data_IF_488277301682
#
_entry.id   IF_488277301682
#
_cell.length_a   1.000
_cell.length_b   1.000
_cell.length_c   1.000
_cell.angle_alpha   90.00
_cell.angle_beta   90.00
_cell.angle_gamma   90.00
#
_symmetry.space_group_name_H-M   'P 1'
#
loop_
_entity.id
_entity.type
_entity.pdbx_description
1 polymer ?
#
# COMPACT_ATOMS: atom_id res chain seq x y z
N UNK A 1 14.70 -4.00 -17.64
CA UNK A 1 14.80 -3.79 -15.79
C UNK A 1 13.47 -4.65 -15.37
N UNK A 2 13.60 -5.11 -14.35
CA UNK A 2 12.45 -5.90 -14.06
C UNK A 2 11.46 -4.86 -13.45
N UNK A 3 10.59 -5.03 -13.48
CA UNK A 3 9.69 -4.10 -11.95
C UNK A 3 10.03 -4.03 -11.22
N UNK A 4 10.83 -3.52 -10.41
CA UNK A 4 10.82 -3.40 -9.19
C UNK A 4 10.09 -2.97 -8.79
N UNK A 5 9.11 -3.70 -7.57
CA UNK A 5 7.97 -3.38 -6.81
C UNK A 5 8.63 -2.53 -5.75
N UNK A 6 8.24 -0.89 -5.42
CA UNK A 6 8.71 -0.03 -4.42
C UNK A 6 7.65 -0.35 -3.50
N UNK A 7 7.96 -0.47 -1.87
CA UNK A 7 7.35 -1.12 -1.15
C UNK A 7 7.98 -0.42 0.30
N UNK A 8 7.34 -0.26 1.31
CA UNK A 8 7.90 0.21 2.83
C UNK A 8 7.79 -1.60 4.16
N UNK A 9 8.11 -1.55 4.79
CA UNK A 9 8.10 -3.14 5.40
C UNK A 9 9.11 -2.93 7.17
N UNK A 10 8.88 -4.07 7.93
CA UNK A 10 8.89 -3.80 9.08
C UNK A 10 9.74 -5.03 9.90
N UNK A 11 9.95 -4.15 11.64
CA UNK A 11 10.35 -5.27 12.24
C UNK A 11 9.52 -5.57 13.41
N UNK A 12 9.36 -6.77 14.45
CA UNK A 12 8.94 -7.17 15.69
C UNK A 12 10.40 -7.99 16.37
N UNK A 13 10.72 -7.47 17.41
CA UNK A 13 11.99 -7.80 18.18
C UNK A 13 11.13 -8.11 19.65
N UNK A 14 10.43 -9.13 19.97
CA UNK A 14 10.40 -9.58 21.79
C UNK A 14 11.55 -9.29 22.69
N UNK A 15 11.35 -8.48 23.13
CA UNK A 15 12.87 -8.28 24.32
C UNK A 15 11.44 -8.58 25.30
N UNK A 16 12.46 -9.85 26.25
CA UNK A 16 11.91 -10.22 27.44
C UNK A 16 12.71 -9.05 28.42
N UNK A 17 11.48 -8.29 28.83
CA UNK A 17 12.31 -7.44 30.54
C UNK A 17 11.80 -8.11 31.37
N UNK A 18 12.77 -8.40 32.26
CA UNK A 18 12.46 -9.18 33.62
C UNK A 18 11.91 -7.66 34.42
N UNK A 19 10.51 -7.45 34.88
CA UNK A 19 10.28 -6.78 35.97
C UNK A 19 10.79 -7.00 37.70
N UNK A 20 11.89 -6.61 37.92
CA UNK A 20 12.57 -6.49 39.30
C UNK A 20 11.28 -5.92 40.25
N UNK A 21 10.34 -6.61 40.98
CA UNK A 21 9.07 -6.25 42.12
C UNK A 21 10.46 -5.17 43.14
N UNK A 22 10.13 -3.71 43.14
CA UNK A 22 10.08 -2.70 44.23
C UNK A 22 8.47 -2.56 44.24
N UNK A 23 8.19 -2.94 45.91
CA UNK A 23 7.08 -2.77 46.64
C UNK A 23 7.52 -1.42 47.56
N UNK A 24 6.63 -0.04 47.31
CA UNK A 24 6.58 0.53 48.37
C UNK A 24 4.99 1.06 48.48
N UNK A 25 3.86 1.01 49.50
CA UNK A 25 2.92 1.59 49.81
C UNK A 25 2.81 2.94 49.82
N UNK A 26 1.41 3.45 49.53
CA UNK A 26 0.62 4.44 50.21
C UNK A 26 -0.82 3.72 49.82
N UNK A 27 -1.42 3.83 51.20
CA UNK A 27 -3.19 3.26 50.82
C UNK A 27 -3.54 5.13 50.36
N UNK A 28 -4.57 5.13 49.33
CA UNK A 28 -5.67 5.73 49.38
C UNK A 28 -6.89 4.98 48.87
N UNK A 29 -8.02 4.98 49.55
CA UNK A 29 -9.35 4.09 49.51
C UNK A 29 -9.77 5.31 48.42
N UNK A 30 -10.34 5.25 47.36
CA UNK A 30 -11.62 5.75 46.34
C UNK A 30 -12.11 4.36 45.98
N UNK A 31 -13.30 4.37 46.63
CA UNK A 31 -14.59 3.43 46.61
C UNK A 31 -15.11 3.37 44.83
N UNK A 32 -14.93 2.83 44.46
CA UNK A 32 -15.71 2.79 42.75
C UNK A 32 -16.78 1.31 43.27
N UNK A 33 -17.86 2.06 43.15
CA UNK A 33 -18.89 1.49 42.65
C UNK A 33 -19.20 0.67 41.81
N UNK A 34 -19.02 -0.77 41.64
CA UNK A 34 -19.48 -1.55 40.75
C UNK A 34 -20.87 -1.48 40.22
N UNK A 35 -21.40 -0.75 39.04
CA UNK A 35 -22.86 -0.90 38.77
C UNK A 35 -22.77 -2.55 38.03
N UNK A 36 -22.89 -3.77 38.87
CA UNK A 36 -23.23 -5.17 38.22
C UNK A 36 -24.32 -5.17 36.72
N UNK A 37 -24.00 -4.65 35.53
CA UNK A 37 -25.29 -4.90 34.45
C UNK A 37 -25.05 -6.37 34.57
N UNK A 38 -26.33 -7.05 34.84
CA UNK A 38 -26.23 -8.37 34.75
C UNK A 38 -26.62 -8.64 33.22
N UNK A 39 -25.58 -8.90 32.53
CA UNK A 39 -25.84 -9.52 31.07
C UNK A 39 -26.69 -10.71 30.94
N UNK A 40 -28.16 -10.82 30.48
CA UNK A 40 -28.64 -12.00 29.98
C UNK A 40 -28.25 -12.57 28.88
N UNK A 41 -27.14 -13.65 29.41
CA UNK A 41 -26.83 -14.37 28.20
C UNK A 41 -27.79 -14.99 27.43
N UNK A 42 -28.05 -15.28 26.50
CA UNK A 42 -29.28 -15.37 25.30
C UNK A 42 -28.09 -16.48 24.60
N UNK A 43 -28.52 -17.61 24.66
CA UNK A 43 -28.08 -19.28 24.46
C UNK A 43 -28.26 -19.32 22.56
N UNK A 44 -29.27 -18.19 22.14
CA UNK A 44 -29.67 -18.55 20.61
C UNK A 44 -29.05 -17.18 19.93
N UNK A 45 -28.27 -16.77 20.50
CA UNK A 45 -27.53 -15.20 19.64
C UNK A 45 -26.74 -16.30 18.36
N UNK A 46 -27.37 -16.27 17.20
CA UNK A 46 -26.58 -16.69 16.19
C UNK A 46 -24.92 -15.88 16.13
N UNK A 47 -23.92 -16.09 16.68
CA UNK A 47 -23.28 -15.74 16.21
C UNK A 47 -22.36 -15.27 14.99
N UNK A 48 -22.72 -13.74 14.74
CA UNK A 48 -22.48 -13.37 13.10
C UNK A 48 -20.39 -13.91 13.02
N UNK A 49 -20.29 -14.81 12.30
CA UNK A 49 -19.30 -15.16 12.08
C UNK A 49 -19.08 -13.73 10.90
N UNK A 50 -18.46 -13.37 11.23
CA UNK A 50 -17.54 -11.97 10.50
C UNK A 50 -16.25 -12.64 9.66
N UNK A 51 -16.36 -12.80 8.02
CA UNK A 51 -15.66 -13.18 7.46
C UNK A 51 -14.23 -11.90 7.86
N UNK A 52 -13.18 -11.87 7.93
CA UNK A 52 -11.83 -10.78 7.91
C UNK A 52 -11.96 -9.99 6.96
N UNK A 53 -12.34 -10.93 5.74
CA UNK A 53 -11.86 -10.43 4.56
C UNK A 53 -13.17 -9.33 4.01
N UNK A 54 -12.53 -8.33 3.53
CA UNK A 54 -13.67 -6.94 2.72
C UNK A 54 -13.77 -7.48 1.31
N UNK A 55 -13.20 -7.83 1.08
CA UNK A 55 -13.24 -8.34 -0.78
C UNK A 55 -13.53 -9.83 -0.40
N UNK A 56 -14.03 -10.45 -1.60
CA UNK A 56 -13.57 -11.79 -2.45
C UNK A 56 -12.93 -11.30 -3.55
N UNK A 57 -11.60 -12.16 -3.04
CA UNK A 57 -10.35 -12.33 -4.35
C UNK A 57 -11.03 -13.02 -5.48
N UNK A 58 -11.06 -12.71 -7.31
CA UNK A 58 -11.20 -12.95 -8.34
C UNK A 58 -9.90 -12.79 -8.88
N UNK A 59 -9.11 -14.40 -8.99
CA UNK A 59 -7.99 -13.96 -10.16
C UNK A 59 -8.34 -13.46 -11.24
N UNK A 60 -7.01 -12.55 -11.71
CA UNK A 60 -7.21 -12.07 -12.86
C UNK A 60 -7.14 -13.01 -14.43
N UNK A 61 -7.37 -12.93 -15.34
CA UNK A 61 -7.01 -13.99 -16.64
C UNK A 61 -5.24 -13.69 -16.61
N UNK A 62 -4.90 -14.46 -17.01
CA UNK A 62 -3.49 -15.26 -17.23
C UNK A 62 -2.70 -13.56 -18.37
N UNK A 63 -2.17 -13.18 -17.70
CA UNK A 63 -1.64 -11.95 -18.80
C UNK A 63 -0.13 -12.56 -19.69
N UNK A 64 -0.07 -12.80 -21.13
CA UNK A 64 0.46 -12.83 -22.22
C UNK A 64 1.60 -12.15 -22.89
N UNK A 65 1.58 -11.65 -22.25
CA UNK A 65 1.69 -9.83 -22.67
C UNK A 65 3.33 -9.71 -22.17
N UNK A 66 3.39 -10.51 -21.19
CA UNK A 66 4.91 -10.39 -20.51
C UNK A 66 5.73 -12.48 -20.71
N UNK A 67 5.45 -12.64 -21.13
CA UNK A 67 5.56 -14.23 -21.62
C UNK A 67 4.97 -14.86 -20.67
N UNK A 68 6.01 -16.21 -20.21
CA UNK A 68 5.42 -17.35 -19.65
C UNK A 68 4.85 -16.98 -18.24
N UNK A 69 3.72 -17.72 -17.93
CA UNK A 69 3.23 -17.01 -16.49
C UNK A 69 3.33 -18.16 -15.31
N UNK A 70 3.37 -17.96 -14.02
CA UNK A 70 3.46 -19.28 -12.42
C UNK A 70 2.52 -18.75 -12.06
N UNK A 71 1.82 -19.62 -11.21
CA UNK A 71 1.09 -19.11 -9.95
C UNK A 71 1.84 -18.79 -8.91
N UNK A 72 2.03 -17.67 -8.55
CA UNK A 72 2.71 -17.03 -7.19
C UNK A 72 1.54 -16.06 -6.20
N UNK A 73 1.73 -16.09 -5.08
CA UNK A 73 1.49 -15.16 -4.16
C UNK A 73 2.34 -14.15 -4.26
N UNK A 74 1.72 -12.58 -3.68
CA UNK A 74 2.69 -11.91 -3.55
C UNK A 74 4.26 -11.66 -2.77
N UNK A 75 4.31 -12.58 -1.83
CA UNK A 75 5.58 -12.77 -1.62
C UNK A 75 6.68 -13.41 -2.62
N UNK A 76 6.09 -14.18 -3.36
CA UNK A 76 6.88 -15.11 -4.00
C UNK A 76 7.19 -14.26 -5.50
N UNK A 77 6.09 -13.45 -6.17
CA UNK A 77 6.70 -12.52 -7.06
C UNK A 77 7.62 -11.09 -6.31
N UNK A 78 7.20 -10.95 -5.20
CA UNK A 78 8.61 -10.03 -5.22
C UNK A 78 9.72 -10.53 -4.51
N UNK A 79 9.87 -11.92 -4.45
CA UNK A 79 11.06 -12.40 -4.28
C UNK A 79 11.75 -13.19 -5.70
N UNK A 80 10.86 -13.46 -6.76
CA UNK A 80 10.99 -13.40 -8.23
C UNK A 80 11.91 -12.04 -8.79
N UNK A 81 11.58 -11.14 -8.88
CA UNK A 81 11.44 -9.77 -8.94
C UNK A 81 12.82 -9.27 -8.25
N UNK A 82 13.50 -9.48 -6.90
CA UNK A 82 14.66 -9.40 -6.70
C UNK A 82 15.46 -10.30 -6.92
N UNK A 83 15.37 -11.85 -6.85
CA UNK A 83 16.03 -12.50 -8.15
C UNK A 83 16.47 -12.14 -9.06
N UNK A 84 15.58 -11.66 -10.32
CA UNK A 84 15.85 -11.34 -11.60
C UNK A 84 16.92 -9.91 -11.04
N UNK A 85 16.56 -9.21 -10.49
CA UNK A 85 17.33 -8.01 -10.19
C UNK A 85 18.92 -8.50 -9.57
N UNK A 86 19.14 -9.30 -8.74
CA UNK A 86 20.48 -9.56 -8.16
C UNK A 86 21.18 -10.46 -9.22
N UNK A 87 20.61 -11.01 -10.14
CA UNK A 87 20.92 -11.90 -11.20
C UNK A 87 21.43 -10.78 -12.72
N UNK A 88 20.57 -10.13 -12.68
CA UNK A 88 20.96 -8.97 -14.37
C UNK A 88 21.90 -7.54 -13.46
N UNK A 89 22.03 -7.74 -12.54
CA UNK A 89 22.95 -6.15 -12.02
C UNK A 89 23.86 -6.73 -11.11
N UNK A 90 25.36 -6.89 -11.17
CA UNK A 90 25.90 -7.41 -10.41
C UNK A 90 26.40 -6.48 -9.34
N UNK A 91 26.06 -5.13 -8.81
CA UNK A 91 25.90 -4.10 -8.30
C UNK A 91 24.92 -4.12 -7.73
N UNK A 92 23.54 -4.91 -7.46
CA UNK A 92 22.93 -4.75 -6.44
C UNK A 92 23.04 -4.93 -5.77
N UNK A 93 22.37 -4.81 -4.45
CA UNK A 93 22.63 -4.73 -2.81
C UNK A 93 21.23 -4.81 -2.63
N UNK A 94 20.89 -5.50 -1.67
CA UNK A 94 19.22 -5.82 -0.65
C UNK A 94 19.89 -5.51 1.12
N UNK A 95 19.39 -4.74 1.42
CA UNK A 95 20.34 -4.63 3.22
C UNK A 95 18.64 -4.03 3.63
N UNK A 96 18.89 -4.54 4.87
CA UNK A 96 17.50 -3.47 5.77
C UNK A 96 17.98 -4.75 7.04
N UNK A 97 16.68 -4.72 8.09
CA UNK A 97 16.69 -5.14 9.03
C UNK A 97 16.28 -7.01 8.86
N UNK A 98 16.70 -8.00 9.56
CA UNK A 98 16.46 -9.09 8.90
C UNK A 98 16.42 -9.94 7.59
N UNK A 99 16.65 -9.18 6.53
CA UNK A 99 16.90 -9.38 5.18
C UNK A 99 17.55 -10.58 4.77
N UNK A 100 18.49 -10.74 5.96
CA UNK A 100 19.57 -11.94 5.12
C UNK A 100 18.71 -13.36 6.02
N UNK A 101 17.93 -13.47 6.69
CA UNK A 101 17.31 -14.10 7.52
C UNK A 101 15.92 -14.80 6.07
N UNK A 102 15.36 -13.98 5.27
CA UNK A 102 14.46 -13.85 4.54
C UNK A 102 13.40 -12.98 4.53
N UNK A 103 13.65 -12.42 5.75
CA UNK A 103 12.62 -10.85 6.10
C UNK A 103 11.35 -11.25 6.80
N UNK A 104 10.66 -10.61 7.42
CA UNK A 104 9.35 -10.86 8.48
C UNK A 104 8.46 -11.34 7.29
N UNK A 105 8.32 -10.76 6.36
CA UNK A 105 7.32 -11.16 5.14
C UNK A 105 8.13 -12.37 4.01
N UNK A 106 9.34 -12.86 4.30
CA UNK A 106 9.51 -13.78 3.47
C UNK A 106 10.14 -13.31 2.22
N UNK A 107 9.97 -12.28 1.66
CA UNK A 107 10.63 -11.88 0.08
C UNK A 107 11.91 -11.94 -0.20
N UNK A 108 12.60 -12.40 1.04
CA UNK A 108 14.18 -12.33 0.48
C UNK A 108 14.90 -13.71 0.82
N UNK A 109 14.03 -14.92 1.29
CA UNK A 109 14.17 -16.37 1.76
C UNK A 109 15.49 -16.46 0.11
N UNK A 110 16.47 -17.17 1.02
CA UNK A 110 17.63 -17.74 0.00
C UNK A 110 18.22 -16.99 -0.72
N UNK A 111 17.65 -16.04 -0.70
CA UNK A 111 18.48 -14.80 -1.76
C UNK A 111 20.24 -14.76 -1.06
N UNK A 112 20.45 -14.79 -0.20
CA UNK A 112 21.69 -14.75 0.70
C UNK A 112 22.71 -15.70 0.01
N UNK A 113 21.92 -16.87 0.31
CA UNK A 113 22.51 -18.05 0.22
C UNK A 113 22.99 -18.28 -1.63
N UNK A 114 21.89 -17.68 -2.07
CA UNK A 114 22.53 -17.74 -4.01
C UNK A 114 23.31 -16.83 -3.74
N UNK A 115 23.44 -15.85 -3.90
CA UNK A 115 24.19 -14.57 -3.73
C UNK A 115 25.21 -13.97 -3.20
N UNK A 116 25.61 -14.51 -1.77
CA UNK A 116 26.39 -14.15 -1.10
C UNK A 116 25.88 -13.07 0.24
N UNK A 117 27.11 -12.89 1.36
CA UNK A 117 26.67 -12.01 2.37
C UNK A 117 26.81 -10.61 1.80
N UNK A 118 27.66 -10.23 1.16
CA UNK A 118 27.85 -8.90 0.90
C UNK A 118 26.59 -8.49 -0.33
N UNK A 119 25.76 -9.28 -0.36
CA UNK A 119 25.07 -8.38 -1.75
C UNK A 119 23.68 -8.57 -0.50
N UNK A 120 23.13 -9.35 0.02
CA UNK A 120 21.98 -9.56 0.69
C UNK A 120 22.33 -9.88 2.25
N UNK A 121 22.32 -8.91 3.48
CA UNK A 121 22.94 -8.44 4.02
C UNK A 121 21.92 -7.55 5.30
N UNK A 122 21.75 -7.92 6.81
CA UNK A 122 21.25 -6.98 7.76
C UNK A 122 22.13 -5.92 7.78
N UNK A 123 21.02 -5.16 8.56
CA UNK A 123 21.78 -3.87 9.05
C UNK A 123 21.30 -3.61 10.54
N UNK A 124 21.94 -3.00 11.34
CA UNK A 124 21.11 -2.66 12.50
C UNK A 124 19.92 -2.09 12.26
N UNK A 125 19.06 -2.02 13.11
CA UNK A 125 17.81 -1.87 13.59
C UNK A 125 17.94 0.04 13.73
N UNK A 126 17.78 0.70 12.35
CA UNK A 126 17.81 2.40 12.45
C UNK A 126 17.52 2.45 11.21
N UNK A 127 16.27 2.95 10.95
CA UNK A 127 15.48 3.10 9.37
C UNK A 127 16.32 4.30 9.06
N UNK A 128 16.53 5.62 9.74
CA UNK A 128 17.16 6.46 9.67
C UNK A 128 18.61 5.88 8.87
N UNK A 129 19.40 5.53 9.41
CA UNK A 129 20.51 4.88 8.74
C UNK A 129 20.57 3.80 7.72
N UNK A 130 20.05 3.26 7.87
CA UNK A 130 19.61 2.06 6.22
C UNK A 130 18.89 2.79 4.55
N UNK A 131 18.17 4.16 5.68
CA UNK A 131 17.99 4.89 4.15
C UNK A 131 19.08 5.76 3.98
N UNK A 132 20.02 6.41 4.26
CA UNK A 132 20.55 6.66 4.50
C UNK A 132 22.16 6.43 3.86
N UNK A 133 22.34 5.20 4.65
CA UNK A 133 23.78 4.46 3.85
C UNK A 133 22.90 3.64 1.96
N UNK A 134 21.83 3.78 1.68
CA UNK A 134 21.09 3.29 0.50
C UNK A 134 21.41 4.51 -0.75
N UNK A 135 21.51 5.52 -0.01
CA UNK A 135 21.60 7.00 -0.56
C UNK A 135 23.60 7.07 -1.14
N UNK A 136 23.94 6.69 -0.36
CA UNK A 136 25.24 6.88 -0.76
C UNK A 136 25.54 5.26 -1.31
N UNK A 137 24.98 4.01 -1.16
CA UNK A 137 25.13 3.26 -2.50
C UNK A 137 25.06 3.48 -3.88
N UNK A 138 23.27 4.24 -3.83
CA UNK A 138 23.26 4.55 -4.89
C UNK A 138 23.37 5.81 -5.80
N UNK A 139 24.14 6.78 -5.06
CA UNK A 139 25.36 7.76 -5.46
C UNK A 139 26.48 7.42 -6.14
N UNK A 140 26.93 6.30 -5.20
CA UNK A 140 28.18 5.19 -5.61
C UNK A 140 28.30 4.28 -6.92
N UNK A 141 26.86 4.58 -7.64
CA UNK A 141 26.45 4.10 -8.33
C UNK A 141 25.98 2.37 -8.70
N UNK A 142 25.86 1.86 -7.59
CA UNK A 142 25.11 0.52 -7.36
C UNK A 142 23.43 0.47 -7.34
N UNK A 143 22.92 -0.24 -7.30
CA UNK A 143 21.89 -0.38 -7.24
C UNK A 143 21.25 -1.00 -5.20
N UNK A 144 20.85 0.21 -4.99
CA UNK A 144 20.25 -0.09 -3.70
C UNK A 144 18.48 -0.39 -3.44
N UNK A 145 18.75 -1.42 -2.77
CA UNK A 145 17.41 -1.55 -2.56
C UNK A 145 17.28 -1.81 -0.94
N UNK A 146 17.03 -0.32 -0.34
CA UNK A 146 16.56 -1.10 0.97
C UNK A 146 14.93 -1.26 1.62
N UNK A 147 15.07 -2.17 2.34
CA UNK A 147 13.91 -2.58 3.07
C UNK A 147 14.01 -2.09 4.55
N UNK A 148 12.26 -1.44 4.97
CA UNK A 148 11.82 -0.87 5.69
C UNK A 148 10.83 -2.09 5.89
N UNK A 149 10.81 -2.21 7.38
CA UNK A 149 10.17 -3.19 7.54
C UNK A 149 8.70 -3.29 7.59
N UNK A 150 8.41 -2.29 8.24
CA UNK A 150 6.69 -1.74 7.64
C UNK A 150 6.93 -0.22 7.58
N UNK A 151 5.32 0.45 7.00
CA UNK A 151 5.14 1.28 6.44
C UNK A 151 5.20 2.64 7.47
N UNK A 152 4.51 1.74 9.10
CA UNK A 152 4.47 2.85 10.42
C UNK A 152 6.20 3.00 10.45
N UNK A 153 6.62 2.17 10.45
CA UNK A 153 8.12 2.43 10.61
C UNK A 153 9.03 3.05 9.73
N UNK A 154 8.99 3.75 8.60
CA UNK A 154 9.46 4.61 7.71
C UNK A 154 9.51 5.99 8.28
N UNK A 155 9.19 6.36 9.35
CA UNK A 155 9.04 7.94 9.41
C UNK A 155 10.63 8.17 10.20
N UNK A 156 11.47 7.26 10.80
CA UNK A 156 12.32 8.23 11.41
C UNK A 156 13.36 8.22 10.42
N UNK A 157 12.97 8.04 8.76
CA UNK A 157 14.11 7.79 7.80
C UNK A 157 13.21 9.16 7.11
N UNK A 158 11.82 9.61 7.30
CA UNK A 158 11.75 10.65 6.44
C UNK A 158 12.58 11.51 5.71
N UNK A 159 13.54 12.23 6.76
CA UNK A 159 14.65 13.16 6.60
C UNK A 159 15.14 12.93 5.32
N UNK A 160 16.10 12.03 5.46
CA UNK A 160 16.23 11.11 4.52
C UNK A 160 15.93 11.01 2.99
N UNK A 161 14.57 10.33 3.40
CA UNK A 161 13.75 10.12 1.97
C UNK A 161 13.49 12.08 1.34
N UNK A 162 12.85 12.49 1.74
CA UNK A 162 12.40 13.83 1.67
C UNK A 162 13.31 15.04 1.25
N UNK A 163 14.22 15.03 2.15
CA UNK A 163 15.12 16.21 2.23
C UNK A 163 17.07 15.90 1.62
N UNK A 164 16.82 14.36 1.52
CA UNK A 164 17.89 14.06 0.82
C UNK A 164 17.64 13.26 -0.65
N UNK A 165 17.72 12.31 -0.65
CA UNK A 165 17.20 11.10 -1.73
C UNK A 165 16.27 12.09 -2.97
N UNK A 166 14.81 12.64 -1.98
CA UNK A 166 14.27 13.62 -3.30
C UNK A 166 15.12 14.51 -4.10
N UNK A 167 15.62 15.38 -3.39
CA UNK A 167 16.76 16.36 -3.71
C UNK A 167 18.02 16.33 -4.28
N UNK A 168 18.43 15.28 -4.50
CA UNK A 168 19.59 14.59 -4.38
C UNK A 168 20.72 15.48 -5.97
N UNK A 169 19.58 14.95 -6.70
CA UNK A 169 19.91 15.17 -8.26
C UNK A 169 19.72 16.96 -8.61
N UNK A 170 18.85 17.40 -8.04
CA UNK A 170 18.58 18.76 -7.92
C UNK A 170 19.78 19.57 -7.29
N UNK A 171 19.94 19.30 -6.22
CA UNK A 171 21.10 19.59 -5.00
C UNK A 171 22.30 19.73 -5.51
N UNK A 172 22.63 18.85 -6.28
CA UNK A 172 24.11 18.40 -6.71
C UNK A 172 24.53 19.44 -8.15
N UNK A 173 23.15 20.23 -8.87
CA UNK A 173 23.24 20.54 -10.06
C UNK A 173 23.10 19.15 -11.06
N UNK A 174 22.61 17.89 -10.98
CA UNK A 174 22.92 17.16 -11.84
C UNK A 174 24.32 16.03 -12.13
N UNK A 175 25.22 16.56 -10.94
CA UNK A 175 25.94 16.10 -10.92
C UNK A 175 26.37 14.59 -10.85
N UNK A 176 24.94 14.19 -9.56
CA UNK A 176 24.86 12.88 -8.67
C UNK A 176 23.83 12.90 -8.93
N UNK A 177 23.38 11.63 -8.67
CA UNK A 177 21.83 10.82 -8.28
C UNK A 177 21.70 10.21 -7.17
N UNK A 178 20.69 9.53 -7.06
CA UNK A 178 20.61 8.17 -6.09
C UNK A 178 19.54 7.38 -6.69
N UNK A 179 18.99 7.86 -7.64
CA UNK A 179 17.76 7.08 -8.68
C UNK A 179 18.16 5.79 -8.92
N UNK A 180 19.42 5.13 -8.43
CA UNK A 180 18.95 3.92 -8.33
C UNK A 180 18.22 3.06 -6.89
N UNK A 181 17.93 4.07 -6.18
CA UNK A 181 17.51 4.09 -4.81
C UNK A 181 16.84 3.03 -4.99
N UNK A 182 15.60 2.25 -4.23
CA UNK A 182 14.27 1.52 -4.18
C UNK A 182 14.32 1.55 -2.32
N UNK A 183 13.70 2.05 -2.17
CA UNK A 183 12.95 1.82 -0.62
C UNK A 183 11.85 0.91 -0.80
N UNK A 184 11.73 -0.29 -0.37
CA UNK A 184 10.42 -1.02 -0.09
C UNK A 184 10.20 -1.42 1.22
N UNK A 185 8.70 -1.01 1.43
CA UNK A 185 8.16 -1.69 2.69
C UNK A 185 6.40 -2.21 2.54
N UNK A 186 5.69 -3.13 3.33
CA UNK A 186 4.33 -3.09 3.21
C UNK A 186 4.11 -2.28 4.38
N UNK A 187 2.45 -1.94 3.43
CA UNK A 187 1.74 -0.98 4.10
C UNK A 187 0.51 -1.39 4.03
N UNK A 188 -0.65 -0.91 4.84
CA UNK A 188 -2.00 -0.98 5.03
C UNK A 188 -2.57 -1.96 5.77
N UNK A 189 -4.06 -2.14 5.43
CA UNK A 189 -4.72 -3.12 6.51
C UNK A 189 -4.40 -4.83 6.17
N UNK A 190 -4.03 -5.07 7.41
CA UNK A 190 -3.46 -6.69 7.64
C UNK A 190 -4.97 -7.39 8.08
N UNK A 191 -5.87 -7.32 8.47
CA UNK A 191 -6.55 -7.51 9.49
C UNK A 191 -6.84 -7.82 10.72
N UNK A 192 -5.45 -7.33 11.53
CA UNK A 192 -4.82 -7.55 12.79
C UNK A 192 -3.64 -6.54 13.16
N UNK A 193 -3.67 -5.80 12.28
CA UNK A 193 -2.36 -4.49 12.44
C UNK A 193 -2.10 -3.46 13.54
N UNK A 194 -3.39 -2.96 13.97
CA UNK A 194 -3.88 -1.67 14.96
C UNK A 194 -3.04 -0.87 14.39
N UNK A 195 -2.64 0.17 15.33
CA UNK A 195 -2.28 1.45 15.49
C UNK A 195 -1.01 1.68 14.50
N UNK A 196 0.36 0.58 14.70
CA UNK A 196 1.65 0.54 13.96
C UNK A 196 1.45 -0.50 13.17
N UNK A 197 1.07 -1.00 12.73
CA UNK A 197 1.22 -2.10 11.10
C UNK A 197 -0.15 -1.95 10.37
N UNK A 198 -0.26 -1.37 10.13
CA UNK A 198 -1.82 -0.96 9.37
C UNK A 198 -2.12 0.50 8.63
N UNK A 199 -0.96 1.43 8.99
CA UNK A 199 -0.73 2.33 8.59
C UNK A 199 -0.64 2.62 6.49
N UNK A 200 -0.76 4.01 6.38
CA UNK A 200 -1.01 4.31 4.58
C UNK A 200 -0.33 5.11 4.28
N UNK A 201 0.95 5.43 4.27
CA UNK A 201 1.64 7.00 4.04
C UNK A 201 1.91 7.86 2.61
N UNK A 202 1.48 6.92 1.53
CA UNK A 202 1.39 7.25 0.73
C UNK A 202 1.27 8.97 0.31
N UNK A 203 -0.02 9.38 1.39
CA UNK A 203 0.21 10.70 0.44
C UNK A 203 1.44 11.76 1.34
N UNK A 204 1.67 11.44 2.47
CA UNK A 204 3.46 12.12 2.67
C UNK A 204 4.12 12.23 1.92
N UNK A 205 4.34 10.86 1.37
CA UNK A 205 5.70 11.18 0.24
C UNK A 205 5.09 11.01 -0.84
N UNK A 206 3.98 11.73 -1.77
CA UNK A 206 2.95 11.91 -2.76
C UNK A 206 3.14 14.00 -2.93
N UNK A 207 3.48 14.16 -1.69
CA UNK A 207 3.80 15.84 -0.93
C UNK A 207 5.29 16.19 -1.37
N UNK A 208 6.63 15.35 -1.96
CA UNK A 208 7.53 14.72 -2.00
C UNK A 208 8.31 15.03 -3.40
N UNK A 209 8.53 16.39 -4.32
CA UNK A 209 9.04 15.89 -5.89
C UNK A 209 10.49 15.92 -5.52
N UNK A 210 10.37 14.58 -6.49
CA UNK A 210 12.26 14.03 -6.82
C UNK A 210 11.86 12.74 -6.55
N UNK A 211 10.92 11.88 -5.87
CA UNK A 211 10.72 10.80 -5.80
C UNK A 211 9.30 10.45 -6.40
N UNK A 212 9.25 8.62 -7.04
CA UNK A 212 8.07 8.25 -7.09
C UNK A 212 7.46 6.69 -6.10
N UNK A 213 6.03 7.33 -5.93
CA UNK A 213 5.36 6.51 -5.29
C UNK A 213 4.44 5.56 -5.92
N UNK A 214 4.96 4.19 -5.75
CA UNK A 214 4.26 3.24 -6.12
C UNK A 214 3.94 2.08 -5.11
N UNK A 215 2.45 1.82 -5.69
CA UNK A 215 1.50 0.86 -4.74
C UNK A 215 1.44 -0.72 -5.63
N UNK A 216 1.57 -1.36 -4.76
CA UNK A 216 1.19 -2.69 -5.17
C UNK A 216 -0.10 -3.63 -4.67
N UNK A 217 -0.27 -4.43 -4.56
CA UNK A 217 -1.61 -4.89 -4.43
C UNK A 217 -1.68 -6.18 -3.78
N UNK A 218 -2.22 -6.58 -2.62
CA UNK A 218 -1.98 -8.09 -2.05
C UNK A 218 -3.29 -8.85 -2.92
N UNK A 219 -2.28 -9.98 -4.10
CA UNK A 219 -3.86 -10.90 -4.60
C UNK A 219 -3.14 -12.18 -3.46
N UNK A 220 -3.55 -12.90 -3.36
CA UNK A 220 -3.99 -14.02 -2.75
C UNK A 220 -2.67 -15.08 -3.45
N UNK A 221 -3.25 -15.82 -4.73
CA UNK A 221 -2.94 -16.56 -5.52
C UNK A 221 -2.73 -16.06 -6.85
N UNK A 222 -1.97 -15.38 -7.64
CA UNK A 222 -2.22 -15.33 -9.24
C UNK A 222 -1.34 -15.56 -10.65
N UNK A 223 -1.51 -16.06 -11.81
CA UNK A 223 -0.93 -16.09 -12.85
C UNK A 223 0.40 -15.08 -13.03
N UNK A 224 1.82 -14.84 -12.67
CA UNK A 224 2.52 -14.11 -12.67
C UNK A 224 3.75 -14.44 -13.84
N UNK A 225 4.15 -13.58 -14.63
CA UNK A 225 5.26 -13.69 -15.51
C UNK A 225 6.40 -14.18 -14.74
N UNK A 226 7.27 -14.83 -14.96
CA UNK A 226 8.70 -15.16 -14.29
C UNK A 226 9.73 -14.91 -14.90
N UNK A 227 9.94 -14.34 -16.42
CA UNK A 227 10.58 -13.70 -17.03
C UNK A 227 10.41 -12.02 -16.53
N UNK A 228 11.71 -11.27 -16.56
CA UNK A 228 12.10 -10.21 -16.53
C UNK A 228 11.23 -9.24 -17.26
N UNK A 229 10.38 -8.39 -16.55
CA UNK A 229 9.55 -7.31 -17.63
C UNK A 229 9.61 -6.46 -17.23
N UNK A 230 9.17 -4.96 -17.96
CA UNK A 230 9.21 -3.54 -17.21
C UNK A 230 7.73 -3.51 -17.43
N UNK A 231 6.83 -2.86 -16.02
CA UNK A 231 6.00 -2.11 -16.17
C UNK A 231 5.56 -0.69 -16.38
N UNK A 232 5.17 -0.21 -16.95
CA UNK A 232 5.84 1.56 -16.80
C UNK A 232 5.45 2.28 -15.85
N UNK A 233 5.86 3.24 -15.16
CA UNK A 233 5.73 3.88 -14.07
C UNK A 233 4.94 4.86 -14.62
N UNK A 234 3.93 5.38 -13.49
CA UNK A 234 2.65 6.47 -13.97
C UNK A 234 2.28 6.49 -15.31
N UNK A 235 1.99 5.44 -15.45
CA UNK A 235 0.42 5.05 -16.30
C UNK A 235 -0.08 4.00 -15.24
N UNK A 236 -1.92 4.08 -15.32
CA UNK A 236 -2.45 3.75 -14.58
C UNK A 236 -3.02 2.44 -15.94
N UNK A 237 -3.94 1.32 -15.15
CA UNK A 237 -4.23 0.05 -15.53
C UNK A 237 -6.04 0.27 -15.67
N UNK A 238 -6.75 0.08 -17.01
CA UNK A 238 -7.97 0.00 -17.30
C UNK A 238 -8.17 -1.50 -17.22
N UNK A 239 -8.68 -2.03 -15.46
CA UNK A 239 -8.98 -3.44 -15.96
C UNK A 239 -10.11 -3.46 -15.98
N UNK A 240 -11.55 -2.70 -16.44
CA UNK A 240 -12.41 -2.84 -16.65
C UNK A 240 -13.16 -1.81 -17.70
N UNK A 241 -13.79 -1.76 -18.38
CA UNK A 241 -14.13 -0.81 -19.46
C UNK A 241 -15.19 -0.50 -18.98
N UNK A 242 -16.21 0.52 -18.53
CA UNK A 242 -17.38 1.08 -18.53
C UNK A 242 -17.72 2.48 -19.04
N UNK A 243 -19.38 3.19 -18.72
CA UNK A 243 -19.60 3.97 -19.34
C UNK A 243 -20.46 5.09 -18.57
N UNK A 244 -20.70 4.44 -17.16
CA UNK A 244 -21.87 5.33 -16.18
C UNK A 244 -20.97 5.83 -14.92
N UNK A 245 -19.61 5.43 -14.73
CA UNK A 245 -18.90 5.62 -13.29
C UNK A 245 -17.40 5.35 -13.36
N UNK A 246 -16.50 6.70 -13.22
CA UNK A 246 -15.08 5.82 -13.02
C UNK A 246 -14.85 5.48 -11.40
N UNK A 247 -14.39 4.66 -11.45
CA UNK A 247 -13.47 4.38 -9.85
C UNK A 247 -12.53 3.97 -10.17
N UNK A 248 -11.61 4.45 -9.01
CA UNK A 248 -10.27 4.75 -8.99
C UNK A 248 -9.73 4.24 -7.89
N UNK A 249 -8.81 3.15 -7.89
CA UNK A 249 -8.66 2.75 -6.47
C UNK A 249 -7.18 2.36 -6.68
N UNK A 250 -6.11 2.01 -5.05
CA UNK A 250 -4.81 1.30 -5.46
C UNK A 250 -4.78 0.60 -4.59
N UNK A 251 -3.65 -0.68 -4.43
CA UNK A 251 -3.79 -1.23 -3.45
C UNK A 251 -4.77 -2.48 -3.25
N UNK A 252 -5.17 -2.95 -1.95
CA UNK A 252 -6.00 -3.80 -1.69
C UNK A 252 -7.58 -3.02 -2.54
N UNK A 253 -7.62 -1.88 -2.21
CA UNK A 253 -9.23 -1.35 -2.51
C UNK A 253 -9.21 -1.41 -4.24
N UNK A 254 -8.36 -1.88 -4.90
CA UNK A 254 -8.97 -2.16 -6.23
C UNK A 254 -9.92 -3.53 -6.73
N UNK A 255 -9.56 -4.25 -5.51
CA UNK A 255 -10.18 -5.58 -5.44
C UNK A 255 -11.58 -5.29 -5.35
N UNK A 256 -11.73 -4.87 -3.71
CA UNK A 256 -13.20 -3.96 -3.22
C UNK A 256 -13.90 -3.51 -4.44
N UNK A 257 -13.28 -2.06 -5.54
CA UNK A 257 -14.24 -1.74 -6.46
C UNK A 257 -14.27 -2.57 -7.98
N UNK A 258 -13.99 -3.61 -8.06
CA UNK A 258 -14.20 -4.52 -8.98
C UNK A 258 -15.42 -5.29 -8.80
N UNK A 259 -15.39 -5.92 -7.39
CA UNK A 259 -16.61 -5.88 -6.55
C UNK A 259 -17.74 -5.30 -6.81
N UNK A 260 -17.50 -3.86 -6.29
CA UNK A 260 -18.25 -2.72 -6.60
C UNK A 260 -18.74 -2.75 -7.68
N UNK A 261 -17.91 -2.81 -9.17
CA UNK A 261 -18.48 -2.71 -10.27
C UNK A 261 -19.14 -3.84 -10.53
N UNK A 262 -18.97 -5.22 -10.10
CA UNK A 262 -19.92 -6.70 -10.68
C UNK A 262 -21.36 -6.01 -10.42
N UNK A 263 -21.48 -5.79 -8.90
CA UNK A 263 -22.59 -5.56 -8.17
C UNK A 263 -23.24 -4.26 -8.48
N UNK A 264 -22.92 -3.15 -9.04
CA UNK A 264 -23.23 -1.99 -9.42
C UNK A 264 -24.13 -2.31 -11.31
N UNK A 265 -23.55 -3.25 -11.31
CA UNK A 265 -24.16 -4.01 -12.76
C UNK A 265 -24.99 -4.80 -12.72
N UNK A 266 -24.72 -5.71 -12.01
CA UNK A 266 -25.69 -6.91 -11.35
C UNK A 266 -27.72 -5.70 -10.95
N UNK A 267 -26.93 -5.00 -10.17
CA UNK A 267 -28.43 -4.37 -9.25
C UNK A 267 -28.79 -3.32 -9.76
N UNK A 268 -27.87 -2.24 -10.46
CA UNK A 268 -28.38 -1.37 -11.03
C UNK A 268 -28.55 -0.92 -12.33
N UNK A 269 -27.73 -1.96 -12.93
CA UNK A 269 -27.52 -1.75 -14.70
C UNK A 269 -26.47 -0.90 -14.68
N UNK A 270 -25.45 -0.71 -13.97
CA UNK A 270 -24.57 0.70 -14.32
C UNK A 270 -22.99 0.13 -14.41
N UNK A 271 -23.00 0.22 -15.50
CA UNK A 271 -21.40 0.36 -16.05
C UNK A 271 -20.65 1.24 -15.52
N UNK A 272 -19.24 0.58 -14.51
CA UNK A 272 -18.26 1.03 -14.01
C UNK A 272 -17.24 0.64 -14.89
N UNK A 273 -16.46 1.91 -14.97
CA UNK A 273 -14.95 1.32 -15.51
C UNK A 273 -13.69 1.29 -14.03
N UNK A 274 -13.30 1.03 -14.29
CA UNK A 274 -12.13 0.55 -13.04
C UNK A 274 -10.93 0.64 -13.50
N UNK A 275 -10.56 1.27 -12.46
CA UNK A 275 -8.92 1.60 -12.80
C UNK A 275 -8.05 1.45 -11.48
N UNK A 276 -6.56 0.67 -11.67
CA UNK A 276 -5.89 1.01 -10.38
C UNK A 276 -4.79 1.73 -11.12
N UNK A 277 -4.85 3.19 -10.00
CA UNK A 277 -4.04 3.90 -10.44
C UNK A 277 -2.24 3.57 -10.24
N UNK A 278 -2.03 2.26 -9.87
CA UNK A 278 -0.56 1.82 -9.15
C UNK A 278 0.83 3.01 -8.93
N UNK A 279 0.77 3.75 -9.61
CA UNK A 279 1.59 5.08 -9.69
C UNK A 279 0.84 6.43 -8.57
N UNK A 280 1.50 6.42 -7.37
CA UNK A 280 0.89 7.75 -6.49
C UNK A 280 1.29 8.80 -6.98
N UNK A 281 2.82 8.82 -7.66
CA UNK A 281 4.01 10.23 -7.89
C UNK A 281 4.43 9.52 -8.84
N UNK A 282 4.75 10.07 -10.08
CA UNK A 282 3.48 10.63 -10.95
C UNK A 282 2.75 10.19 -11.19
N UNK A 283 1.04 10.23 -10.88
CA UNK A 283 -0.15 9.64 -11.33
C UNK A 283 -0.59 10.17 -12.43
N UNK A 284 -1.08 9.43 -13.63
CA UNK A 284 -1.75 9.26 -14.54
C UNK A 284 -3.05 10.14 -14.26
N UNK A 285 -2.99 11.41 -14.47
CA UNK A 285 -3.63 12.35 -15.06
C UNK A 285 -4.44 12.07 -16.05
N UNK A 286 -3.85 11.92 -17.46
CA UNK A 286 -4.49 11.49 -19.07
C UNK A 286 -5.56 10.40 -18.73
N UNK A 287 -5.32 9.30 -18.25
CA UNK A 287 -6.35 8.37 -18.30
C UNK A 287 -7.48 8.60 -17.32
N UNK A 288 -7.06 8.88 -16.16
CA UNK A 288 -8.19 9.58 -15.34
C UNK A 288 -8.91 10.12 -16.08
N UNK A 289 -8.87 11.40 -16.28
CA UNK A 289 -9.73 12.53 -17.02
C UNK A 289 -10.35 12.00 -18.07
N UNK A 290 -9.77 11.01 -19.08
CA UNK A 290 -10.04 10.33 -20.20
C UNK A 290 -11.77 9.74 -19.69
N UNK A 291 -11.30 9.19 -18.37
CA UNK A 291 -12.48 7.88 -18.06
C UNK A 291 -13.70 9.05 -17.70
N UNK A 292 -13.35 10.50 -16.76
CA UNK A 292 -13.94 10.81 -16.23
C UNK A 292 -15.24 11.67 -17.36
N UNK A 293 -14.41 11.98 -18.12
CA UNK A 293 -15.18 12.98 -19.54
C UNK A 293 -16.05 11.92 -20.43
N UNK A 294 -15.57 10.69 -19.90
CA UNK A 294 -16.64 9.44 -20.85
C UNK A 294 -17.82 9.42 -19.97
N UNK A 295 -17.35 8.78 -18.69
CA UNK A 295 -18.19 8.93 -17.62
C UNK A 295 -19.20 9.73 -16.88
N UNK A 296 -19.03 10.74 -17.13
CA UNK A 296 -19.45 12.07 -15.94
C UNK A 296 -19.23 11.51 -14.84
N UNK A 297 -18.47 10.46 -13.53
CA UNK A 297 -18.97 10.58 -12.61
C UNK A 297 -17.70 9.55 -11.95
N UNK A 298 -17.04 10.22 -11.04
CA UNK A 298 -15.97 10.16 -10.19
C UNK A 298 -16.14 9.79 -8.60
N UNK A 299 -15.79 7.93 -8.70
CA UNK A 299 -15.23 7.46 -7.11
C UNK A 299 -13.95 6.56 -7.11
N UNK A 300 -13.76 7.66 -5.67
CA UNK A 300 -11.98 7.33 -5.35
C UNK A 300 -11.88 6.61 -4.03
N UNK A 301 -11.52 5.31 -3.95
CA UNK A 301 -11.30 4.39 -3.40
C UNK A 301 -10.23 4.03 -2.69
N UNK A 302 -9.34 4.60 -1.44
CA UNK A 302 -8.18 4.50 -0.26
C UNK A 302 -8.63 3.95 1.08
N UNK A 303 -7.43 3.31 1.38
CA UNK A 303 -7.07 2.98 2.67
C UNK A 303 -6.81 3.62 4.13
N UNK A 304 -6.01 5.09 3.61
CA UNK A 304 -5.53 6.07 4.32
C UNK A 304 -6.88 6.67 4.98
N UNK A 305 -6.93 8.05 5.59
CA UNK A 305 -7.96 8.42 6.21
C UNK A 305 -8.24 9.88 5.08
N UNK A 306 -9.61 10.28 5.12
CA UNK A 306 -10.01 10.66 3.93
C UNK A 306 -9.40 12.37 3.91
N UNK A 307 -8.89 13.09 5.47
CA UNK A 307 -8.52 13.88 5.27
C UNK A 307 -6.77 13.83 4.68
N UNK A 308 -6.22 15.04 3.84
CA UNK A 308 -4.94 14.96 3.30
C UNK A 308 -4.70 13.76 2.70
N UNK A 309 -5.01 12.63 2.30
CA UNK A 309 -5.37 11.69 1.79
C UNK A 309 -5.33 11.98 0.21
N UNK A 310 -4.46 11.14 -0.57
CA UNK A 310 -4.44 11.43 -2.11
C UNK A 310 -5.79 11.49 -2.86
N UNK A 311 -6.37 10.73 -2.32
CA UNK A 311 -7.69 10.90 -3.32
C UNK A 311 -8.09 12.84 -3.34
N UNK A 312 -7.77 13.09 -2.13
CA UNK A 312 -7.69 14.25 -2.34
C UNK A 312 -7.02 15.91 -3.52
N UNK A 313 -6.08 15.36 -3.58
CA UNK A 313 -5.08 15.38 -4.87
C UNK A 313 -5.77 15.28 -5.82
N UNK A 314 -6.00 14.36 -6.52
CA UNK A 314 -7.10 13.47 -7.25
C UNK A 314 -8.72 14.21 -7.77
N UNK A 315 -8.92 14.34 -6.98
CA UNK A 315 -10.80 15.02 -6.94
C UNK A 315 -9.81 16.79 -7.03
N UNK A 316 -9.37 17.42 -6.61
CA UNK A 316 -8.85 18.37 -6.98
C UNK A 316 -8.66 19.04 -8.66
N UNK A 317 -7.76 18.17 -8.75
CA UNK A 317 -7.31 18.14 -9.89
C UNK A 317 -8.40 17.91 -11.53
N UNK A 318 -9.03 16.58 -11.14
CA UNK A 318 -9.99 16.55 -11.75
C UNK A 318 -11.23 17.52 -12.16
N UNK A 319 -11.60 17.82 -10.89
CA UNK A 319 -12.15 18.74 -10.84
C UNK A 319 -11.62 20.63 -11.21
N UNK A 320 -10.71 20.61 -11.87
CA UNK A 320 -10.26 21.68 -12.57
C UNK A 320 -10.18 21.45 -13.95
N UNK A 321 -9.65 20.00 -14.77
CA UNK A 321 -10.28 19.92 -15.95
C UNK A 321 -10.96 19.18 -16.20
N UNK A 322 -11.79 18.75 -15.80
CA UNK A 322 -13.15 17.87 -16.00
C UNK A 322 -14.48 18.67 -15.79
N UNK A 323 -14.46 19.62 -14.88
CA UNK A 323 -15.55 20.56 -14.39
C UNK A 323 -16.67 20.54 -15.31
N UNK A 324 -16.02 20.53 -16.24
CA UNK A 324 -17.67 20.71 -17.06
C UNK A 324 -18.20 19.64 -17.88
N UNK A 325 -17.64 18.35 -17.11
CA UNK A 325 -17.88 17.18 -17.72
C UNK A 325 -18.49 16.20 -16.81
N UNK A 326 -18.75 17.12 -15.49
CA UNK A 326 -19.30 16.18 -13.74
C UNK A 326 -20.70 16.07 -13.94
N UNK A 327 -21.10 15.26 -13.83
CA UNK A 327 -22.96 15.19 -13.67
C UNK A 327 -22.89 14.53 -12.05
N UNK A 328 -22.06 14.49 -11.11
CA UNK A 328 -22.32 14.25 -9.78
C UNK A 328 -21.13 14.93 -8.81
N UNK A 329 -21.01 15.19 -7.94
CA UNK A 329 -20.04 15.72 -6.78
C UNK A 329 -19.12 14.26 -6.84
N UNK A 330 -17.74 14.59 -6.59
CA UNK A 330 -16.68 13.85 -6.62
C UNK A 330 -16.84 12.57 -5.41
N UNK A 331 -16.80 11.29 -5.46
CA UNK A 331 -16.79 10.66 -4.20
C UNK A 331 -16.06 10.26 -3.38
N UNK A 332 -15.57 10.23 -2.33
CA UNK A 332 -14.36 9.68 -1.91
C UNK A 332 -14.45 8.60 -0.64
N UNK A 333 -14.37 7.22 -0.94
CA UNK A 333 -14.58 6.76 -0.19
C UNK A 333 -13.45 5.84 0.57
N UNK A 334 -12.35 6.63 1.42
CA UNK A 334 -11.52 6.42 2.24
C UNK A 334 -11.82 6.21 3.66
N UNK A 335 -10.40 5.39 4.83
CA UNK A 335 -10.65 5.41 5.95
C UNK A 335 -11.48 6.97 6.71
N UNK A 336 -11.22 6.54 8.20
CA UNK A 336 -11.84 7.39 9.02
C UNK A 336 -11.00 8.08 9.36
N UNK A 337 -10.74 9.44 9.43
CA UNK A 337 -9.71 10.50 10.65
C UNK A 337 -10.14 10.09 11.98
N UNK A 338 -9.12 9.09 11.92
CA UNK A 338 -9.09 8.64 13.57
C UNK A 338 -8.22 7.58 13.28
N UNK A 339 -7.06 7.20 14.24
CA UNK A 339 -6.37 5.94 15.12
C UNK A 339 -6.33 4.90 14.42
N UNK A 340 -6.07 3.67 13.18
CA UNK A 340 -6.13 2.73 12.89
C UNK A 340 -6.52 1.80 14.01
N UNK A 341 -8.00 1.32 13.79
CA UNK A 341 -8.69 0.67 15.07
C UNK A 341 -8.89 -0.54 15.10
N UNK A 342 -7.61 -1.42 15.75
CA UNK A 342 -7.37 -2.63 15.79
C UNK A 342 -8.82 -3.83 15.15
N UNK A 343 -9.63 -3.49 16.95
CA UNK A 343 -11.03 -4.72 16.13
C UNK A 343 -11.94 -4.16 15.41
N UNK A 344 -12.05 -3.01 15.27
CA UNK A 344 -12.98 -2.43 14.71
C UNK A 344 -12.66 -1.95 13.07
N UNK A 345 -11.19 -2.50 12.61
CA UNK A 345 -11.17 -2.21 11.29
C UNK A 345 -11.94 -2.68 10.64
N UNK A 346 -13.00 -3.69 10.42
CA UNK A 346 -14.17 -4.01 9.28
C UNK A 346 -15.33 -1.94 9.55
N UNK A 347 -14.92 -1.14 10.43
CA UNK A 347 -15.87 -0.23 10.12
C UNK A 347 -15.01 0.91 9.84
N UNK A 348 -13.53 1.06 10.12
CA UNK A 348 -12.68 2.05 9.67
C UNK A 348 -12.56 1.94 8.10
N UNK A 349 -12.18 0.54 7.73
CA UNK A 349 -11.93 0.16 6.23
C UNK A 349 -13.22 0.44 5.05
N UNK A 350 -12.80 1.16 3.79
CA UNK A 350 -13.61 1.30 2.66
C UNK A 350 -14.12 0.04 2.68
N UNK A 351 -15.01 -0.62 2.50
CA UNK A 351 -15.88 -1.90 1.70
C UNK A 351 -16.49 -1.64 0.76
N UNK A 352 -16.79 -2.77 0.20
CA UNK A 352 -18.36 -3.08 -0.96
C UNK A 352 -19.11 -2.15 -0.60
N UNK A 353 -19.84 -2.49 0.12
CA UNK A 353 -20.93 -1.62 0.54
C UNK A 353 -20.80 0.09 0.86
N UNK A 354 -20.50 0.21 1.66
CA UNK A 354 -19.34 1.83 1.58
C UNK A 354 -19.23 2.66 -0.03
N UNK A 355 -18.76 1.57 -0.97
CA UNK A 355 -18.27 2.45 -2.19
C UNK A 355 -19.49 2.08 -3.18
N UNK A 356 -20.23 0.71 -2.77
CA UNK A 356 -21.23 0.82 -3.67
C UNK A 356 -22.40 1.62 -3.09
N UNK A 357 -23.00 2.03 -2.08
CA UNK A 357 -23.97 3.08 -1.71
C UNK A 357 -23.27 4.31 -2.46
N UNK A 358 -22.19 4.54 -2.63
CA UNK A 358 -21.91 5.52 -3.09
C UNK A 358 -21.92 5.83 -4.48
N UNK A 359 -21.87 4.56 -4.89
CA UNK A 359 -21.82 4.16 -6.88
C UNK A 359 -23.36 4.79 -6.73
N UNK A 360 -24.26 4.32 -6.09
CA UNK A 360 -25.95 4.29 -5.74
C UNK A 360 -26.23 6.17 -5.43
N UNK A 361 -25.38 6.62 -4.87
CA UNK A 361 -25.55 8.25 -4.45
C UNK A 361 -25.70 9.24 -5.75
N UNK A 362 -24.43 8.66 -6.63
CA UNK A 362 -24.09 9.54 -7.89
C UNK A 362 -24.92 9.17 -9.09
N UNK A 363 -25.45 8.00 -9.01
CA UNK A 363 -25.87 7.91 -10.31
C UNK A 363 -27.61 8.14 -9.95
N UNK A 364 -27.88 8.96 -8.65
CA UNK A 364 -29.19 9.40 -8.30
C UNK A 364 -29.14 10.71 -7.94
N UNK A 365 -28.15 11.59 -8.42
CA UNK A 365 -27.52 12.65 -8.34
C UNK A 365 -28.86 13.46 -9.27
#
# INVERSE_FOLDING_TARGET
MAAVARFLVRASGSSKASITNVSNGVHSKVGVSLLRVSSGFNPHAKTQKRHAAHFTFQAEPAQTKYGPTQKMNLFQSVTSALDNTLASDPTAVIFGEDVAFGGVFRCTVGLRDKYGKDRVFNTPLCEQGIVGFGIGVAVAGATAIAEIQFADYIYPAFDQIVNEAAKYRYRSGNLFDCGNLTIRAPWGCVGHGSLYHSQSPEAFFAHCPGIKVVILYRAAVDQVPVEAYHIPLSEAEVLQEGSDVTMVAWGTQVHVIKEVAAMAQEKLGVSCEVIDLQTILPWDTETICKSVVKTGRLLISHEAPVTGGFAAEISSTVQEECFLNLEAPISRVCGYDTPFPHIFEPFYIPDKWKCFDAVKRMINY
#
